data_IF_738896410737
#
_entry.id   IF_738896410737
#
_cell.length_a   1.000
_cell.length_b   1.000
_cell.length_c   1.000
_cell.angle_alpha   90.00
_cell.angle_beta   90.00
_cell.angle_gamma   90.00
#
_symmetry.space_group_name_H-M   'P 1'
#
loop_
_entity.id
_entity.type
_entity.pdbx_description
1 polymer ?
#
# COMPACT_ATOMS: atom_id res chain seq x y z
N UNK A 1 20.89 -9.58 -5.61
CA UNK A 1 19.30 -9.66 -5.68
C UNK A 1 18.80 -10.68 -4.88
N UNK A 2 19.07 -12.11 -5.71
CA UNK A 2 18.26 -12.93 -5.27
C UNK A 2 18.36 -13.32 -3.64
N UNK A 3 19.60 -12.86 -2.85
CA UNK A 3 19.55 -13.04 -1.35
C UNK A 3 19.20 -12.84 -0.89
N UNK A 4 18.96 -11.01 -1.18
CA UNK A 4 18.30 -10.16 -0.37
C UNK A 4 16.47 -10.34 -0.45
N UNK A 5 15.66 -10.90 -1.61
CA UNK A 5 14.83 -11.84 -1.75
C UNK A 5 14.17 -12.82 -0.49
N UNK A 6 15.43 -13.88 -0.75
CA UNK A 6 15.17 -14.65 0.64
C UNK A 6 15.49 -14.37 1.95
N UNK A 7 16.15 -13.93 1.86
CA UNK A 7 15.99 -12.99 3.16
C UNK A 7 15.13 -12.50 3.88
N UNK A 8 14.27 -11.65 2.80
CA UNK A 8 13.10 -10.85 2.65
C UNK A 8 11.92 -11.77 3.21
N UNK A 9 12.29 -12.99 2.31
CA UNK A 9 11.13 -13.86 2.15
C UNK A 9 11.12 -14.74 3.68
N UNK A 10 11.94 -14.89 4.53
CA UNK A 10 12.06 -15.99 5.24
C UNK A 10 11.72 -14.91 6.45
N UNK A 11 12.30 -13.24 6.31
CA UNK A 11 11.63 -12.40 7.39
C UNK A 11 10.24 -12.46 7.65
N UNK A 12 9.74 -12.39 6.54
CA UNK A 12 8.17 -12.09 6.18
C UNK A 12 7.45 -13.62 6.97
N UNK A 13 7.89 -14.49 6.68
CA UNK A 13 7.60 -15.84 6.99
C UNK A 13 7.78 -16.04 8.10
N UNK A 14 8.89 -16.01 8.69
CA UNK A 14 9.27 -16.03 10.44
C UNK A 14 8.46 -14.38 11.17
N UNK A 15 8.19 -13.75 10.77
CA UNK A 15 7.09 -12.74 10.99
C UNK A 15 5.59 -13.16 10.94
N UNK A 16 5.23 -14.00 10.29
CA UNK A 16 4.05 -13.97 10.04
C UNK A 16 3.94 -15.48 11.04
N UNK A 17 4.60 -16.60 11.25
CA UNK A 17 4.16 -17.51 12.18
C UNK A 17 4.26 -16.97 13.46
N UNK A 18 5.29 -16.11 13.78
CA UNK A 18 5.47 -15.43 15.07
C UNK A 18 3.46 -14.54 15.45
N UNK A 19 3.07 -13.88 14.72
CA UNK A 19 2.15 -13.27 14.52
C UNK A 19 0.96 -14.54 14.84
N UNK A 20 1.04 -15.64 13.65
CA UNK A 20 0.38 -16.46 14.10
C UNK A 20 -0.01 -17.13 15.31
N UNK A 21 1.34 -17.86 15.48
CA UNK A 21 1.32 -18.33 17.24
C UNK A 21 0.61 -17.46 18.32
N UNK A 22 1.22 -16.34 18.62
CA UNK A 22 0.46 -15.43 19.45
C UNK A 22 -1.23 -15.28 19.19
N UNK A 23 -1.93 -15.26 17.83
CA UNK A 23 -2.99 -15.24 17.71
C UNK A 23 -3.69 -16.83 18.26
N UNK A 24 -2.99 -17.99 17.80
CA UNK A 24 -3.68 -19.23 18.18
C UNK A 24 -3.83 -19.21 19.93
N UNK A 25 -2.86 -18.71 20.65
CA UNK A 25 -2.70 -18.35 21.95
C UNK A 25 -3.83 -18.01 22.43
N UNK A 26 -4.66 -16.91 21.84
CA UNK A 26 -5.36 -15.81 22.15
C UNK A 26 -7.01 -17.01 21.92
N UNK A 27 -6.87 -17.70 20.70
CA UNK A 27 -8.02 -18.34 20.36
C UNK A 27 -8.12 -20.07 20.82
N UNK A 28 -7.51 -19.96 22.34
CA UNK A 28 -7.25 -21.06 23.35
C UNK A 28 -9.03 -21.50 23.49
N UNK A 29 -10.12 -20.62 23.84
CA UNK A 29 -11.73 -21.46 23.96
C UNK A 29 -12.35 -21.65 23.20
N UNK A 30 -11.56 -21.42 21.31
CA UNK A 30 -12.56 -21.61 20.51
C UNK A 30 -12.52 -23.58 20.10
N UNK A 31 -13.18 -23.79 19.33
CA UNK A 31 -13.33 -25.03 18.72
C UNK A 31 -12.50 -25.02 18.15
N UNK A 32 -12.29 -26.64 17.93
CA UNK A 32 -11.28 -27.12 16.94
C UNK A 32 -11.25 -26.54 15.51
N UNK A 33 -12.20 -26.98 15.15
CA UNK A 33 -12.63 -26.40 13.71
C UNK A 33 -12.66 -25.03 13.53
N UNK A 34 -13.45 -24.34 14.16
CA UNK A 34 -12.85 -22.49 14.34
C UNK A 34 -11.09 -22.50 13.78
N UNK A 35 -10.41 -22.84 14.94
CA UNK A 35 -8.90 -22.81 14.77
C UNK A 35 -8.48 -22.86 13.41
N UNK A 36 -9.12 -24.39 13.04
CA UNK A 36 -8.59 -24.69 11.66
C UNK A 36 -8.96 -24.01 9.93
N UNK A 37 -10.20 -23.40 10.65
CA UNK A 37 -10.87 -22.60 9.19
C UNK A 37 -9.76 -21.42 9.34
N UNK A 38 -9.55 -20.80 11.16
CA UNK A 38 -9.22 -19.36 11.12
C UNK A 38 -7.52 -19.46 10.58
N UNK A 39 -6.74 -20.51 10.81
CA UNK A 39 -5.49 -20.88 10.24
C UNK A 39 -5.73 -21.34 9.15
N UNK A 40 -6.13 -21.68 8.28
CA UNK A 40 -6.45 -21.89 6.58
C UNK A 40 -6.43 -20.32 6.01
N UNK A 41 -7.75 -19.54 6.37
CA UNK A 41 -7.90 -18.15 6.33
C UNK A 41 -6.40 -17.19 6.45
N UNK A 42 -5.99 -17.48 7.83
CA UNK A 42 -4.66 -16.59 7.48
C UNK A 42 -3.88 -17.09 6.68
N UNK A 43 -3.45 -17.87 6.52
CA UNK A 43 -2.12 -17.94 5.59
C UNK A 43 -2.86 -17.73 3.94
N UNK A 44 -3.93 -18.18 3.95
CA UNK A 44 -4.56 -17.83 2.17
C UNK A 44 -4.13 -16.01 2.03
N UNK A 45 -4.60 -15.26 3.55
CA UNK A 45 -4.26 -13.96 3.55
C UNK A 45 -2.72 -13.55 3.30
N UNK A 46 -1.91 -13.84 3.93
CA UNK A 46 -0.79 -14.00 4.17
C UNK A 46 -0.09 -14.23 3.14
N UNK A 47 0.09 -15.69 2.06
CA UNK A 47 0.40 -15.79 0.81
C UNK A 47 -0.01 -15.36 -0.13
N UNK A 48 -1.25 -14.25 -0.33
CA UNK A 48 -2.14 -13.36 -1.35
C UNK A 48 -0.59 -12.88 -2.08
N UNK A 49 -0.54 -12.01 -1.94
CA UNK A 49 1.04 -10.97 -1.93
C UNK A 49 1.67 -12.23 -3.30
N UNK A 50 2.07 -13.32 -2.74
CA UNK A 50 3.12 -14.02 -2.98
C UNK A 50 2.50 -14.37 -4.19
N UNK A 51 1.32 -14.92 -4.08
CA UNK A 51 0.69 -15.98 -4.78
C UNK A 51 0.02 -14.76 -6.05
N UNK A 52 0.08 -13.54 -6.16
CA UNK A 52 -0.56 -12.74 -6.70
C UNK A 52 0.98 -12.37 -7.74
N UNK A 53 1.91 -12.22 -7.56
CA UNK A 53 2.98 -12.41 -7.93
C UNK A 53 3.51 -13.35 -8.91
N UNK A 54 3.72 -14.64 -8.61
CA UNK A 54 3.93 -15.83 -9.12
C UNK A 54 2.84 -16.11 -10.19
N UNK A 55 1.30 -15.89 -9.79
CA UNK A 55 0.52 -15.94 -10.86
C UNK A 55 0.31 -14.78 -12.14
N UNK A 56 1.22 -13.71 -12.17
CA UNK A 56 0.88 -12.20 -12.61
C UNK A 56 1.34 -13.04 -14.34
N UNK A 57 1.82 -13.61 -14.67
CA UNK A 57 1.93 -14.43 -16.28
C UNK A 57 0.87 -14.83 -16.54
N UNK A 58 -0.41 -16.02 -15.61
CA UNK A 58 -1.53 -16.33 -15.74
C UNK A 58 -2.55 -15.61 -16.09
N UNK A 59 -3.35 -15.38 -17.37
CA UNK A 59 -4.52 -15.16 -17.26
C UNK A 59 -5.07 -15.35 -16.71
N UNK A 60 -5.44 -14.25 -15.51
CA UNK A 60 -7.00 -14.58 -14.50
C UNK A 60 -7.91 -13.45 -14.81
N UNK A 61 -8.60 -13.18 -14.24
CA UNK A 61 -9.61 -12.32 -14.17
C UNK A 61 -8.94 -11.43 -13.64
N UNK A 62 -9.24 -9.92 -13.89
CA UNK A 62 -8.41 -8.74 -13.22
C UNK A 62 -9.04 -7.94 -11.81
N UNK A 63 -10.20 -8.62 -11.41
CA UNK A 63 -10.94 -8.53 -10.61
C UNK A 63 -10.25 -9.38 -9.42
N UNK A 64 -10.32 -10.87 -9.32
CA UNK A 64 -9.43 -11.79 -8.55
C UNK A 64 -7.98 -11.36 -8.79
N UNK A 65 -6.78 -10.64 -9.91
CA UNK A 65 -5.45 -10.37 -9.27
C UNK A 65 -5.67 -9.10 -8.72
N UNK A 66 -6.73 -8.09 -8.78
CA UNK A 66 -6.28 -6.67 -8.17
C UNK A 66 -6.68 -7.32 -6.53
N UNK A 67 -8.09 -7.99 -6.07
CA UNK A 67 -8.10 -8.34 -4.83
C UNK A 67 -6.90 -9.06 -4.03
N UNK A 68 -6.43 -10.03 -4.75
CA UNK A 68 -4.98 -10.76 -3.66
C UNK A 68 -4.34 -9.58 -3.80
N UNK A 69 -3.58 -8.85 -4.72
CA UNK A 69 -3.17 -8.01 -4.71
C UNK A 69 -2.88 -6.82 -2.99
N UNK A 70 -4.34 -6.37 -3.51
CA UNK A 70 -4.63 -5.48 -2.30
C UNK A 70 -4.39 -5.82 -0.79
N UNK A 71 -5.44 -7.15 -0.87
CA UNK A 71 -5.17 -8.40 0.50
C UNK A 71 -3.99 -8.07 1.19
N UNK A 72 -3.14 -8.61 -0.35
CA UNK A 72 -1.69 -9.00 0.38
C UNK A 72 -0.93 -7.65 0.28
N UNK A 73 -0.65 -6.80 -0.06
CA UNK A 73 -0.38 -5.34 0.18
C UNK A 73 -0.02 -4.67 1.89
N UNK A 74 -1.78 -5.03 1.89
CA UNK A 74 -2.16 -4.42 3.35
C UNK A 74 -1.47 -5.74 4.78
N UNK A 75 -1.73 -6.39 3.87
CA UNK A 75 -1.24 -7.88 5.03
C UNK A 75 0.58 -7.56 5.44
N UNK A 76 0.75 -7.09 4.25
CA UNK A 76 2.24 -7.28 4.35
C UNK A 76 2.71 -6.21 5.22
N UNK A 77 1.77 -5.02 5.20
CA UNK A 77 2.14 -3.68 5.91
C UNK A 77 1.65 -4.33 7.56
N UNK A 78 0.44 -4.65 7.46
CA UNK A 78 0.08 -5.05 8.74
C UNK A 78 0.90 -6.07 9.62
N UNK A 79 1.40 -7.11 8.82
CA UNK A 79 2.88 -7.72 9.30
C UNK A 79 3.85 -7.09 10.38
N UNK A 80 4.27 -5.98 9.28
CA UNK A 80 5.23 -5.20 9.63
C UNK A 80 5.02 -4.32 10.93
N UNK A 81 3.92 -4.04 11.06
CA UNK A 81 3.46 -3.54 12.10
C UNK A 81 3.13 -3.91 13.45
N UNK A 82 2.23 -5.01 12.45
CA UNK A 82 2.01 -5.91 14.16
C UNK A 82 3.09 -6.45 14.74
N UNK A 83 4.41 -6.96 14.23
CA UNK A 83 6.01 -7.46 14.73
C UNK A 83 6.28 -6.59 15.63
N UNK A 84 6.77 -5.24 15.28
CA UNK A 84 6.76 -4.32 16.17
C UNK A 84 5.90 -3.83 17.34
N UNK A 85 4.88 -3.94 17.11
CA UNK A 85 4.15 -3.86 18.20
C UNK A 85 3.50 -4.87 18.91
N UNK A 86 4.12 -6.25 18.89
CA UNK A 86 4.15 -7.12 19.46
C UNK A 86 5.60 -7.48 20.60
N UNK A 87 6.75 -7.13 19.47
CA UNK A 87 8.26 -6.79 20.08
C UNK A 87 7.79 -5.89 21.36
N UNK A 88 7.74 -4.91 21.49
CA UNK A 88 6.77 -4.19 22.25
C UNK A 88 6.04 -4.03 23.26
N UNK A 89 4.95 -5.08 23.04
CA UNK A 89 4.71 -5.31 23.97
C UNK A 89 4.96 -6.29 24.94
N UNK A 90 6.14 -7.34 24.24
CA UNK A 90 6.89 -8.18 24.99
C UNK A 90 8.06 -7.92 25.74
N UNK A 91 8.58 -7.01 25.25
CA UNK A 91 9.29 -6.06 26.02
C UNK A 91 9.19 -5.25 27.35
N UNK A 92 8.02 -4.91 26.92
CA UNK A 92 7.39 -4.00 28.48
C UNK A 92 6.50 -5.08 29.12
N UNK A 93 6.53 -6.25 28.83
CA UNK A 93 5.73 -7.40 30.07
C UNK A 93 7.15 -7.90 30.81
N UNK A 94 8.40 -7.58 30.44
CA UNK A 94 9.34 -7.95 31.06
C UNK A 94 9.63 -7.19 32.20
N UNK A 95 9.20 -5.95 32.20
CA UNK A 95 9.46 -4.59 33.07
C UNK A 95 8.03 -4.56 33.55
N UNK A 96 6.89 -4.25 33.24
CA UNK A 96 5.83 -4.53 33.32
C UNK A 96 4.36 -5.72 33.69
N UNK A 97 5.12 -7.15 34.74
CA UNK A 97 4.27 -8.51 34.24
C UNK A 97 2.78 -8.12 34.13
N UNK A 98 2.39 -7.45 34.69
CA UNK A 98 0.82 -7.43 34.52
C UNK A 98 0.32 -7.02 33.47
N UNK A 99 1.31 -7.07 32.53
CA UNK A 99 0.36 -6.43 31.41
C UNK A 99 0.05 -7.88 30.47
N UNK A 100 -1.29 -8.08 30.88
CA UNK A 100 -2.03 -9.76 30.59
C UNK A 100 -2.45 -9.78 29.10
N UNK A 101 -2.90 -8.41 28.79
CA UNK A 101 -3.76 -8.08 27.37
C UNK A 101 -2.74 -7.45 26.04
N UNK A 102 -1.38 -7.96 25.72
CA UNK A 102 -0.64 -7.15 25.10
C UNK A 102 -0.41 -7.30 23.66
N UNK A 103 -1.26 -8.15 23.02
CA UNK A 103 -1.69 -8.98 21.78
C UNK A 103 -2.59 -7.95 21.19
N UNK A 104 -3.68 -7.77 22.29
CA UNK A 104 -5.02 -6.88 22.36
C UNK A 104 -4.31 -5.47 22.06
N UNK A 105 -3.55 -4.84 22.58
CA UNK A 105 -2.82 -3.39 22.71
C UNK A 105 -2.04 -3.55 20.99
N UNK A 106 -1.05 -4.11 20.68
CA UNK A 106 -0.30 -4.48 19.50
C UNK A 106 -1.31 -4.63 18.51
N UNK A 107 -2.34 -5.21 18.47
CA UNK A 107 -3.50 -5.29 17.21
C UNK A 107 -4.50 -4.14 17.12
N UNK A 108 -4.73 -3.06 18.66
CA UNK A 108 -5.21 -2.29 18.48
C UNK A 108 -4.54 -0.70 18.09
N UNK A 109 -3.10 -0.66 18.22
CA UNK A 109 -1.98 -0.11 17.92
C UNK A 109 -1.97 -0.12 16.29
N UNK A 110 -1.78 -1.51 15.50
CA UNK A 110 -1.60 -1.56 14.09
C UNK A 110 -2.70 -1.26 13.67
N UNK A 111 -4.12 -1.33 13.70
CA UNK A 111 -5.08 -1.43 12.97
C UNK A 111 -5.23 0.34 13.63
N UNK A 112 -5.29 0.88 14.31
CA UNK A 112 -5.02 2.74 14.33
C UNK A 112 -3.98 3.18 12.90
N UNK A 113 -2.78 2.36 13.31
CA UNK A 113 -2.26 2.48 12.04
C UNK A 113 -2.46 2.96 10.89
N UNK A 114 -2.64 1.50 10.66
CA UNK A 114 -3.27 1.39 9.35
C UNK A 114 -4.54 1.81 8.76
N UNK A 115 -5.41 2.57 9.89
CA UNK A 115 -6.70 3.33 8.96
C UNK A 115 -6.23 4.96 9.16
N UNK A 116 -5.17 5.26 10.09
CA UNK A 116 -4.28 6.67 9.61
C UNK A 116 -3.72 6.77 8.61
N UNK A 117 -2.93 5.36 8.14
CA UNK A 117 -2.56 5.56 6.54
C UNK A 117 -2.85 5.52 5.54
N UNK A 118 -4.30 5.10 5.70
CA UNK A 118 -5.30 5.04 4.52
C UNK A 118 -5.88 5.98 4.48
N UNK A 119 -5.96 7.03 5.55
CA UNK A 119 -6.63 7.99 5.45
C UNK A 119 -5.95 9.02 4.53
N UNK A 120 -4.44 8.75 5.05
CA UNK A 120 -3.71 9.85 4.61
C UNK A 120 -3.70 9.65 2.87
N UNK A 121 -3.22 8.10 2.39
CA UNK A 121 -3.17 7.76 1.44
C UNK A 121 -4.68 8.72 0.12
N UNK A 122 -5.40 8.26 1.15
CA UNK A 122 -6.95 8.81 0.11
C UNK A 122 -7.06 10.13 0.14
N UNK A 123 -6.28 10.74 1.04
CA UNK A 123 -6.06 12.32 0.83
C UNK A 123 -4.38 12.89 0.52
N UNK A 124 -4.97 13.32 -0.51
CA UNK A 124 -3.55 13.55 -1.09
C UNK A 124 -3.38 15.06 -1.23
N UNK A 125 -2.36 16.06 -0.80
CA UNK A 125 -2.10 16.93 0.11
C UNK A 125 -1.62 17.79 -1.54
N UNK A 126 -1.83 19.12 -1.69
CA UNK A 126 -0.60 19.66 -2.70
C UNK A 126 0.19 20.82 -1.71
N UNK A 127 1.76 20.55 -2.06
CA UNK A 127 2.78 21.31 -1.23
C UNK A 127 3.26 22.58 -2.44
N UNK A 128 2.62 23.36 -2.02
CA UNK A 128 3.87 24.86 -2.87
C UNK A 128 4.79 24.80 -1.78
N UNK A 129 5.68 25.44 -3.22
CA UNK A 129 7.27 25.60 -2.63
C UNK A 129 7.31 26.69 -3.68
N UNK A 130 7.57 27.97 -3.36
CA UNK A 130 8.07 29.46 -4.33
C UNK A 130 9.75 29.14 -4.41
N UNK A 131 9.99 28.96 -5.39
CA UNK A 131 11.44 29.09 -5.96
C UNK A 131 12.04 30.10 -6.29
N UNK A 132 12.71 31.19 -5.96
CA UNK A 132 13.44 31.73 -6.73
C UNK A 132 14.54 32.01 -7.32
N UNK A 133 14.47 32.85 -8.20
CA UNK A 133 16.05 32.79 -9.46
C UNK A 133 16.35 33.97 -9.27
N UNK A 134 17.78 33.66 -9.72
CA UNK A 134 18.92 35.04 -9.72
C UNK A 134 18.57 35.60 -11.32
N UNK A 135 18.01 34.86 -12.16
CA UNK A 135 17.91 35.29 -13.73
C UNK A 135 16.18 35.69 -13.55
N UNK A 136 16.70 36.64 -14.55
CA UNK A 136 15.18 37.20 -15.43
C UNK A 136 14.42 35.71 -15.76
N UNK A 137 13.16 35.72 -15.85
CA UNK A 137 12.31 34.67 -16.41
C UNK A 137 11.08 35.86 -17.39
N UNK A 138 10.54 35.43 -18.75
CA UNK A 138 10.05 36.51 -19.11
C UNK A 138 8.64 36.13 -18.51
N UNK A 139 8.10 37.17 -18.17
CA UNK A 139 6.49 37.13 -17.51
C UNK A 139 6.38 36.91 -15.99
N UNK A 140 5.31 36.62 -15.14
CA UNK A 140 5.43 36.13 -13.85
C UNK A 140 5.97 35.50 -13.30
N UNK A 141 6.41 34.46 -13.88
CA UNK A 141 7.35 32.83 -13.50
C UNK A 141 6.64 32.07 -14.28
N UNK A 142 7.08 30.59 -14.02
CA UNK A 142 6.57 29.63 -14.50
C UNK A 142 5.84 28.76 -13.25
N UNK A 143 4.64 28.15 -13.19
CA UNK A 143 4.28 27.60 -12.60
C UNK A 143 4.36 25.64 -13.00
N UNK A 144 5.70 25.30 -12.04
CA UNK A 144 5.41 23.59 -12.41
C UNK A 144 5.11 22.58 -11.28
N UNK A 145 3.87 22.08 -11.84
CA UNK A 145 3.74 21.14 -10.97
C UNK A 145 4.48 19.64 -10.95
N UNK A 146 5.25 18.97 -9.91
CA UNK A 146 5.70 17.90 -9.88
C UNK A 146 5.15 17.13 -9.26
N UNK A 147 5.32 15.84 -9.78
CA UNK A 147 4.55 14.38 -9.19
C UNK A 147 5.36 13.25 -9.22
N UNK A 148 5.30 12.11 -8.34
CA UNK A 148 6.56 11.35 -8.58
C UNK A 148 5.21 9.89 -8.03
N UNK A 149 5.72 8.53 -8.40
CA UNK A 149 5.71 7.16 -8.09
C UNK A 149 3.94 7.32 -7.83
N UNK A 150 3.48 7.40 -9.10
CA UNK A 150 1.99 7.66 -8.70
C UNK A 150 1.54 5.62 -9.56
N UNK A 151 2.80 4.89 -9.77
CA UNK A 151 2.17 3.69 -9.99
C UNK A 151 0.82 3.11 -10.22
N UNK A 152 0.79 3.33 -11.58
CA UNK A 152 -0.67 2.64 -12.32
C UNK A 152 -0.54 1.45 -12.63
N UNK A 153 -1.68 1.04 -12.28
CA UNK A 153 -0.94 -0.65 -12.10
C UNK A 153 -2.70 -1.24 -11.07
N UNK A 154 -2.54 -2.45 -10.82
CA UNK A 154 -3.71 -3.22 -9.96
C UNK A 154 -3.28 -1.97 -8.66
N UNK A 155 -2.75 -1.27 -7.57
CA UNK A 155 -3.02 -0.24 -6.81
C UNK A 155 -3.71 1.10 -7.48
N UNK A 156 -3.26 1.83 -8.52
CA UNK A 156 -3.51 2.93 -8.72
C UNK A 156 -4.77 2.76 -9.98
N UNK A 157 -5.74 2.69 -10.16
CA UNK A 157 -6.69 2.19 -11.36
C UNK A 157 -7.51 3.62 -11.13
N UNK A 158 -8.24 3.91 -12.31
CA UNK A 158 -8.91 5.10 -13.08
C UNK A 158 -9.51 6.04 -12.53
N UNK A 159 -10.16 5.20 -10.99
CA UNK A 159 -10.89 6.89 -10.16
C UNK A 159 -9.77 7.38 -9.77
N UNK A 160 -8.71 6.86 -8.72
CA UNK A 160 -7.54 7.88 -8.28
C UNK A 160 -6.85 7.85 -9.33
N UNK A 161 -6.72 8.11 -10.28
CA UNK A 161 -5.28 8.95 -11.74
C UNK A 161 -6.46 9.59 -12.07
N UNK A 162 -8.42 9.46 -11.84
CA UNK A 162 -8.94 10.75 -12.81
C UNK A 162 -8.53 12.05 -11.43
N UNK A 163 -8.42 11.65 -10.17
CA UNK A 163 -8.60 12.47 -9.16
C UNK A 163 -6.99 12.95 -8.98
N UNK A 164 -6.35 12.51 -9.42
CA UNK A 164 -4.80 13.31 -9.61
C UNK A 164 -4.36 13.66 -10.48
N UNK A 165 -5.06 13.48 -11.61
CA UNK A 165 -5.93 14.69 -12.94
C UNK A 165 -6.04 16.12 -12.39
N UNK A 166 -7.14 15.45 -12.14
CA UNK A 166 -7.96 16.62 -11.56
C UNK A 166 -7.24 17.18 -10.69
N UNK A 167 -6.86 17.08 -9.72
CA UNK A 167 -5.90 17.50 -8.80
C UNK A 167 -4.68 18.55 -9.47
N UNK A 168 -3.75 18.06 -10.17
CA UNK A 168 -2.89 18.68 -11.06
C UNK A 168 -3.43 19.55 -11.80
N UNK A 169 -4.94 19.31 -12.42
CA UNK A 169 -4.96 20.78 -13.44
C UNK A 169 -5.77 21.63 -13.22
N UNK A 170 -6.22 21.58 -11.51
CA UNK A 170 -6.37 22.63 -10.29
C UNK A 170 -5.39 23.66 -10.07
N UNK A 171 -4.30 23.23 -10.23
CA UNK A 171 -2.97 24.14 -9.92
C UNK A 171 -3.12 25.22 -11.47
N UNK A 172 -3.75 24.90 -12.58
CA UNK A 172 -3.08 25.59 -14.10
C UNK A 172 -1.64 25.60 -14.03
N UNK A 173 -0.98 24.25 -14.14
CA UNK A 173 0.18 24.45 -14.31
C UNK A 173 0.87 24.87 -15.72
N UNK A 174 1.95 25.38 -16.13
CA UNK A 174 2.87 25.59 -17.32
C UNK A 174 3.41 24.51 -17.70
N UNK A 175 4.05 23.73 -16.87
CA UNK A 175 4.43 22.20 -16.96
C UNK A 175 4.25 21.10 -16.21
N UNK A 176 4.14 19.75 -16.47
CA UNK A 176 4.01 19.20 -15.54
C UNK A 176 5.11 18.24 -15.61
N UNK A 177 6.10 17.90 -14.47
CA UNK A 177 6.70 16.89 -14.34
C UNK A 177 6.57 15.90 -13.67
N UNK A 178 6.78 14.50 -14.14
CA UNK A 178 6.78 13.51 -13.91
C UNK A 178 8.21 12.77 -13.43
N UNK A 179 8.47 12.68 -12.19
CA UNK A 179 10.00 11.66 -11.56
C UNK A 179 9.75 10.64 -11.10
N UNK A 180 9.77 9.63 -12.33
CA UNK A 180 9.41 8.34 -12.62
C UNK A 180 8.20 7.72 -11.67
N UNK A 181 8.93 6.43 -11.90
CA UNK A 181 7.22 5.07 -11.45
C UNK A 181 5.77 5.51 -11.79
N UNK A 182 5.75 5.90 -13.00
CA UNK A 182 4.52 6.50 -13.46
C UNK A 182 3.64 4.98 -13.52
N UNK A 183 4.33 4.11 -14.10
CA UNK A 183 3.31 2.87 -14.57
C UNK A 183 4.19 1.53 -13.73
N UNK A 184 3.56 0.60 -13.02
CA UNK A 184 4.20 -0.51 -11.98
C UNK A 184 4.46 -1.21 -13.18
N UNK A 185 4.94 -2.42 -12.27
CA UNK A 185 5.81 -3.86 -13.12
C UNK A 185 4.65 -4.52 -14.38
N UNK A 186 3.04 -4.13 -13.95
CA UNK A 186 2.31 -4.65 -15.02
C UNK A 186 1.65 -4.09 -16.21
N UNK A 187 1.68 -4.15 -16.99
CA UNK A 187 0.99 -2.83 -18.10
C UNK A 187 -0.67 -3.51 -18.54
N UNK A 188 -0.75 -4.98 -17.89
CA UNK A 188 -2.22 -5.46 -17.83
C UNK A 188 -3.22 -4.88 -17.45
N UNK A 189 -3.21 -4.37 -16.40
CA UNK A 189 -4.32 -3.07 -15.68
C UNK A 189 -4.25 -1.70 -16.45
N UNK A 190 -3.17 -1.56 -17.51
CA UNK A 190 -3.40 -0.14 -18.02
C UNK A 190 -4.53 0.06 -19.23
N UNK A 191 -3.95 -1.24 -19.97
CA UNK A 191 -4.94 -2.03 -20.95
C UNK A 191 -6.44 -2.28 -20.92
N UNK A 192 -6.83 -3.08 -20.01
CA UNK A 192 -7.87 -3.42 -19.17
C UNK A 192 -8.83 -2.60 -18.76
N UNK A 193 -8.22 -1.71 -17.93
CA UNK A 193 -9.09 -0.18 -17.90
C UNK A 193 -9.26 1.09 -18.20
N UNK A 194 -8.49 0.93 -19.81
CA UNK A 194 -8.29 1.75 -20.32
C UNK A 194 -7.48 2.92 -19.61
N UNK A 195 -6.43 3.11 -19.05
CA UNK A 195 -5.71 4.01 -18.59
C UNK A 195 -4.61 5.45 -19.05
N UNK A 196 -4.91 4.53 -20.24
CA UNK A 196 -4.08 5.50 -21.16
C UNK A 196 -4.91 6.97 -21.59
N UNK A 197 -6.19 6.74 -21.53
CA UNK A 197 -7.03 7.93 -22.21
C UNK A 197 -7.47 9.14 -20.84
N UNK A 198 -7.18 8.38 -19.45
CA UNK A 198 -7.19 9.42 -18.75
C UNK A 198 -5.91 10.09 -18.21
N UNK A 199 -4.67 9.34 -18.56
CA UNK A 199 -3.28 9.99 -18.92
C UNK A 199 -3.39 11.04 -19.72
N UNK A 200 -4.13 11.13 -21.00
CA UNK A 200 -4.13 11.81 -21.73
C UNK A 200 -5.02 13.35 -21.82
N UNK A 201 -5.51 13.40 -20.36
CA UNK A 201 -6.88 14.78 -19.95
C UNK A 201 -5.68 15.46 -19.08
N UNK A 202 -3.99 15.67 -18.78
CA UNK A 202 -3.66 15.96 -18.60
C UNK A 202 -3.72 17.83 -19.29
N UNK A 203 -3.66 18.75 -18.69
CA UNK A 203 -4.20 20.44 -19.47
C UNK A 203 -5.26 20.18 -20.17
N UNK A 204 -6.31 19.33 -20.06
CA UNK A 204 -7.15 19.28 -21.05
C UNK A 204 -8.89 20.08 -19.79
N UNK A 205 -9.76 21.12 -19.93
CA UNK A 205 -10.41 21.27 -19.25
C UNK A 205 -11.75 20.59 -19.31
N UNK A 206 -11.58 19.91 -19.96
CA UNK A 206 -13.22 18.78 -20.38
C UNK A 206 -12.59 17.42 -20.32
N UNK A 207 -12.30 16.51 -19.51
CA UNK A 207 -11.82 15.77 -19.69
C UNK A 207 -13.09 14.65 -18.82
N UNK A 208 -14.35 13.83 -20.25
CA UNK A 208 -14.88 13.47 -19.27
C UNK A 208 -14.62 11.76 -19.06
#
# INVERSE_FOLDING_TARGET
>A
MRIFFLIFLLAYVGGNVYIFIRTLQMLSGFSLAMKILLSVVYWLVAFSLVIAMLTRHIDMPVILSKSMFHIGSVWLVFTLYMIFALLIADVTKIFVPSLNHGFYYALGATCCLLLYGYYNYRHPQVNKIDVFLDKPIEGHGINIVAVSDVHLGYGTGKAMLKEYVDMINAQHPDLILIGGDLIDNSLTPLYKEKLFSTLSCFKKSNCR
#
